data_IF_554781376836
#
_entry.id   IF_554781376836
#
_cell.length_a   1.000
_cell.length_b   1.000
_cell.length_c   1.000
_cell.angle_alpha   90.00
_cell.angle_beta   90.00
_cell.angle_gamma   90.00
#
_symmetry.space_group_name_H-M   'P 1'
#
loop_
_entity.id
_entity.type
_entity.pdbx_description
1 polymer ?
#
# COMPACT_ATOMS: atom_id res chain seq x y z
N UNK A 1 -4.54 -35.95 -69.56
CA UNK A 1 -3.87 -36.74 -68.82
C UNK A 1 -3.52 -36.53 -67.91
N UNK A 2 -3.81 -37.34 -66.97
CA UNK A 2 -3.47 -36.90 -65.58
C UNK A 2 -2.18 -37.08 -65.21
N UNK A 3 -1.34 -37.22 -64.37
CA UNK A 3 0.17 -37.64 -63.33
C UNK A 3 0.95 -35.75 -62.93
N UNK A 4 1.51 -36.02 -61.83
CA UNK A 4 1.45 -35.93 -60.72
C UNK A 4 2.78 -35.21 -59.68
N UNK A 5 2.27 -34.79 -58.66
CA UNK A 5 3.37 -34.62 -57.54
C UNK A 5 4.51 -33.69 -57.49
N UNK A 6 4.15 -33.06 -56.45
CA UNK A 6 5.64 -32.62 -55.54
C UNK A 6 5.45 -31.51 -54.89
N UNK A 7 4.89 -31.74 -53.49
CA UNK A 7 5.57 -31.76 -52.37
C UNK A 7 6.49 -30.31 -51.62
N UNK A 8 5.63 -29.31 -51.27
CA UNK A 8 6.59 -28.45 -50.34
C UNK A 8 5.40 -28.06 -48.99
N UNK A 9 5.12 -28.40 -48.05
CA UNK A 9 3.99 -28.08 -47.51
C UNK A 9 4.88 -27.51 -46.38
N UNK A 10 5.11 -26.33 -46.00
CA UNK A 10 6.36 -25.47 -44.76
C UNK A 10 5.28 -25.45 -43.85
N UNK A 11 5.24 -25.96 -42.83
CA UNK A 11 4.56 -26.30 -41.55
C UNK A 11 5.86 -25.66 -41.27
N UNK A 12 5.19 -24.30 -41.02
CA UNK A 12 5.75 -23.43 -39.66
C UNK A 12 5.47 -24.13 -38.84
N UNK A 13 6.12 -25.06 -37.94
CA UNK A 13 6.29 -25.24 -36.60
C UNK A 13 6.42 -23.88 -35.97
N UNK A 14 5.40 -23.25 -35.41
CA UNK A 14 5.56 -22.37 -34.39
C UNK A 14 6.15 -23.18 -33.02
N UNK A 15 6.89 -23.43 -33.18
CA UNK A 15 7.39 -23.75 -30.88
C UNK A 15 6.64 -22.93 -30.39
N UNK A 16 5.54 -22.65 -30.05
CA UNK A 16 5.34 -22.18 -28.33
C UNK A 16 6.12 -22.56 -27.63
N UNK A 17 7.39 -22.14 -27.24
CA UNK A 17 8.11 -22.41 -26.36
C UNK A 17 6.82 -21.78 -25.53
N UNK A 18 6.66 -22.33 -24.46
CA UNK A 18 6.12 -22.19 -23.24
C UNK A 18 7.47 -21.91 -22.20
N UNK A 19 7.80 -20.35 -22.47
CA UNK A 19 8.95 -19.73 -21.58
C UNK A 19 8.31 -19.82 -20.38
N UNK A 20 8.67 -21.11 -19.38
CA UNK A 20 8.46 -21.40 -17.95
C UNK A 20 9.77 -20.07 -17.49
N UNK A 21 8.83 -19.25 -17.54
CA UNK A 21 9.97 -17.66 -16.85
C UNK A 21 10.45 -18.49 -15.63
N UNK A 22 12.14 -17.86 -15.24
CA UNK A 22 12.43 -18.36 -13.93
C UNK A 22 11.42 -17.95 -12.68
N UNK A 23 11.89 -19.30 -11.61
CA UNK A 23 11.23 -19.36 -10.62
C UNK A 23 11.49 -17.80 -9.88
N UNK A 24 10.10 -17.59 -9.49
CA UNK A 24 9.66 -16.56 -8.47
C UNK A 24 10.12 -14.71 -8.40
N UNK A 25 9.67 -14.25 -9.50
CA UNK A 25 9.76 -12.79 -9.03
C UNK A 25 9.56 -12.56 -7.68
N UNK A 26 10.11 -11.38 -7.47
CA UNK A 26 10.15 -10.69 -6.12
C UNK A 26 8.37 -10.15 -5.99
N UNK A 27 8.69 -9.29 -7.14
CA UNK A 27 7.07 -8.14 -6.94
C UNK A 27 5.61 -9.74 -6.58
N UNK A 28 5.41 -9.33 -5.53
CA UNK A 28 4.64 -9.84 -4.78
C UNK A 28 4.02 -9.14 -3.50
N UNK A 29 2.99 -9.67 -2.29
CA UNK A 29 2.76 -9.24 -1.09
C UNK A 29 2.86 -10.45 -0.69
N UNK A 30 3.64 -10.24 0.81
CA UNK A 30 3.78 -11.13 1.79
C UNK A 30 3.64 -10.75 2.77
N UNK A 31 2.91 -11.53 4.08
CA UNK A 31 2.83 -11.25 4.88
C UNK A 31 3.09 -12.34 6.38
N UNK A 32 2.78 -11.94 7.41
CA UNK A 32 3.17 -12.95 8.54
C UNK A 32 3.00 -12.00 9.74
N UNK A 33 3.15 -12.78 11.06
CA UNK A 33 2.43 -12.29 12.42
C UNK A 33 4.23 -12.11 13.16
N UNK A 34 4.40 -11.34 13.35
CA UNK A 34 5.78 -11.44 13.86
C UNK A 34 5.65 -11.14 15.05
N UNK A 35 7.07 -11.66 16.00
CA UNK A 35 7.22 -11.67 17.50
C UNK A 35 7.12 -10.02 17.83
N UNK A 36 6.31 -9.42 18.77
CA UNK A 36 6.84 -8.33 19.41
C UNK A 36 6.85 -7.99 21.00
N UNK A 37 7.84 -7.37 21.20
CA UNK A 37 8.41 -7.72 22.79
C UNK A 37 7.46 -7.08 23.68
N UNK A 38 6.90 -6.15 23.78
CA UNK A 38 5.39 -5.88 24.31
C UNK A 38 3.78 -5.75 24.04
N UNK A 39 3.82 -6.86 23.18
CA UNK A 39 2.38 -6.85 22.43
C UNK A 39 2.39 -8.35 22.36
N UNK A 40 1.04 -9.06 21.78
CA UNK A 40 0.51 -10.44 20.95
C UNK A 40 1.19 -10.80 20.35
N UNK A 41 1.44 -9.68 19.45
CA UNK A 41 2.26 -9.74 17.76
C UNK A 41 2.41 -8.54 17.01
N UNK A 42 2.98 -8.85 15.71
CA UNK A 42 2.68 -7.67 14.65
C UNK A 42 2.25 -8.23 13.43
N UNK A 43 0.81 -7.90 13.01
CA UNK A 43 0.63 -8.31 11.97
C UNK A 43 1.13 -7.39 10.94
N UNK A 44 2.45 -7.97 10.03
CA UNK A 44 2.84 -7.52 9.14
C UNK A 44 2.52 -7.71 7.64
N UNK A 45 2.90 -6.83 6.88
CA UNK A 45 2.68 -7.25 5.67
C UNK A 45 3.64 -5.99 4.56
N UNK A 46 4.18 -6.73 3.85
CA UNK A 46 4.88 -5.83 2.43
C UNK A 46 4.25 -6.48 0.97
N UNK A 47 3.92 -4.88 0.41
CA UNK A 47 3.71 -5.52 -0.99
C UNK A 47 5.01 -5.11 -1.68
N UNK A 48 5.33 -5.72 -2.51
CA UNK A 48 6.90 -5.26 -3.37
C UNK A 48 5.99 -5.30 -5.14
N UNK A 49 6.18 -3.94 -5.55
CA UNK A 49 5.38 -3.67 -6.77
C UNK A 49 6.40 -3.56 -8.18
N UNK A 50 6.51 -3.81 -9.26
CA UNK A 50 7.64 -4.20 -10.58
C UNK A 50 8.19 -2.97 -10.89
N UNK A 51 7.56 -2.01 -10.05
CA UNK A 51 8.32 -0.18 -10.11
C UNK A 51 9.50 -0.25 -9.22
N UNK A 52 9.96 -1.21 -8.46
CA UNK A 52 11.03 -0.56 -7.38
C UNK A 52 10.09 -0.01 -6.17
N UNK A 53 8.97 -0.24 -6.04
CA UNK A 53 8.24 0.63 -4.73
C UNK A 53 7.65 -0.85 -3.86
N UNK A 54 7.59 -0.32 -2.34
CA UNK A 54 6.53 -0.96 -1.94
C UNK A 54 5.83 -0.09 -0.94
N UNK A 55 4.70 -1.04 -0.21
CA UNK A 55 4.05 -0.79 0.80
C UNK A 55 4.40 -1.77 2.13
N UNK A 56 4.77 -1.21 2.94
CA UNK A 56 5.26 -1.93 4.45
C UNK A 56 3.53 -1.61 5.47
N UNK A 57 3.24 -2.34 5.77
CA UNK A 57 2.35 -2.20 6.73
C UNK A 57 2.48 -3.28 8.47
N UNK A 58 1.87 -2.67 9.27
CA UNK A 58 2.57 -2.85 10.72
C UNK A 58 0.76 -2.78 11.48
N UNK A 59 0.17 -4.17 12.15
CA UNK A 59 -0.44 -3.68 13.24
C UNK A 59 -0.40 -4.09 14.51
N UNK A 60 0.12 -3.56 15.26
CA UNK A 60 0.26 -4.18 16.39
C UNK A 60 -0.70 -4.69 17.26
N UNK A 61 -0.82 -5.98 17.95
CA UNK A 61 -1.72 -6.21 19.02
C UNK A 61 -1.59 -6.17 20.07
N UNK A 62 -1.67 -5.03 20.74
CA UNK A 62 -1.53 -4.13 21.57
C UNK A 62 -3.15 -3.86 22.30
N UNK A 63 -3.59 -3.79 23.49
CA UNK A 63 -4.37 -2.67 23.96
C UNK A 63 -5.06 -1.59 22.83
N UNK A 64 -4.57 -1.15 22.47
CA UNK A 64 -5.00 0.29 21.42
C UNK A 64 -4.34 -0.09 19.41
N UNK A 65 -4.53 -1.48 19.70
CA UNK A 65 -3.77 -1.59 18.20
C UNK A 65 -3.76 -0.83 17.40
N UNK A 66 -2.05 -0.28 17.25
CA UNK A 66 -1.31 0.68 16.58
C UNK A 66 -1.16 0.54 15.05
N UNK A 67 -1.67 0.98 13.84
CA UNK A 67 -1.43 0.52 12.59
C UNK A 67 -0.35 1.56 11.68
N UNK A 68 0.83 0.83 11.81
CA UNK A 68 1.63 1.69 10.91
C UNK A 68 1.59 1.40 9.20
N UNK A 69 2.03 2.20 8.19
CA UNK A 69 1.68 2.45 6.88
C UNK A 69 3.17 3.07 6.57
N UNK A 70 3.84 2.46 5.42
CA UNK A 70 5.07 3.10 5.11
C UNK A 70 5.49 2.72 3.49
N UNK A 71 5.35 3.83 2.71
CA UNK A 71 5.70 3.67 1.51
C UNK A 71 7.11 4.06 0.95
N UNK A 72 7.59 3.11 0.21
CA UNK A 72 9.31 3.65 -0.42
C UNK A 72 9.62 3.03 -1.43
N UNK A 73 11.00 3.08 -1.50
CA UNK A 73 12.10 2.69 -2.66
C UNK A 73 12.41 1.20 -2.05
N UNK A 74 12.15 0.51 -3.43
CA UNK A 74 13.21 -1.29 -2.82
C UNK A 74 14.25 -1.33 -4.09
N UNK A 75 15.15 -2.23 -3.31
CA UNK A 75 16.57 -2.55 -4.28
C UNK A 75 16.72 -4.14 -4.10
N UNK A 76 16.69 -4.72 -5.16
CA UNK A 76 17.57 -5.98 -4.77
C UNK A 76 18.75 -6.32 -5.48
N UNK A 77 20.08 -6.70 -4.39
CA UNK A 77 21.42 -7.18 -4.53
C UNK A 77 21.16 -8.64 -5.62
N UNK A 78 22.40 -8.81 -5.94
CA UNK A 78 22.66 -9.75 -6.02
C UNK A 78 22.62 -11.53 -5.84
N UNK A 79 22.57 -10.46 -4.39
CA UNK A 79 22.54 -12.21 -3.48
C UNK A 79 21.14 -12.11 -3.35
N UNK A 80 19.79 -11.89 -4.05
CA UNK A 80 18.56 -11.84 -3.63
C UNK A 80 18.08 -11.32 -2.05
N UNK A 81 18.78 -10.14 -1.64
CA UNK A 81 18.25 -9.61 -0.72
C UNK A 81 17.55 -8.05 -0.97
N UNK A 82 16.40 -8.14 -0.60
CA UNK A 82 15.23 -7.19 -0.88
C UNK A 82 16.03 -5.87 0.59
N UNK A 83 16.40 -4.79 -0.15
CA UNK A 83 16.91 -3.79 1.13
C UNK A 83 15.48 -2.41 0.62
N UNK A 84 14.48 -2.05 1.80
CA UNK A 84 13.86 -1.13 1.82
C UNK A 84 14.52 0.17 2.29
N UNK A 85 14.28 1.32 1.61
CA UNK A 85 14.39 2.66 1.87
C UNK A 85 14.66 3.33 3.07
N UNK A 86 14.44 2.54 4.23
CA UNK A 86 14.39 2.95 5.74
C UNK A 86 15.64 3.76 6.02
N UNK A 87 15.31 4.78 6.40
CA UNK A 87 16.44 5.18 7.54
C UNK A 87 16.93 4.30 8.84
N UNK A 88 18.49 4.37 9.06
CA UNK A 88 18.27 3.61 9.99
C UNK A 88 17.79 3.61 11.54
N UNK A 89 17.29 4.10 11.86
CA UNK A 89 16.45 4.35 13.19
C UNK A 89 14.79 3.67 13.16
N UNK A 90 14.10 2.98 11.29
CA UNK A 90 12.70 2.78 11.40
C UNK A 90 12.63 1.65 11.20
N UNK A 91 13.69 0.33 12.16
CA UNK A 91 13.44 -0.91 12.13
C UNK A 91 14.22 -1.71 11.03
N UNK A 92 13.97 -3.16 11.35
CA UNK A 92 14.84 -3.80 10.25
C UNK A 92 13.99 -3.45 9.19
N UNK A 93 15.03 -3.76 8.03
CA UNK A 93 14.73 -2.91 6.59
C UNK A 93 15.11 -4.02 5.62
N UNK A 94 16.02 -5.28 5.83
CA UNK A 94 16.11 -6.45 4.80
C UNK A 94 15.62 -7.72 4.76
N UNK A 95 15.57 -8.67 3.46
CA UNK A 95 14.55 -9.47 3.32
C UNK A 95 15.68 -10.21 2.90
N UNK A 96 15.93 -11.99 2.83
CA UNK A 96 15.87 -12.29 1.84
C UNK A 96 15.12 -13.83 1.46
N UNK A 97 15.06 -14.20 0.49
CA UNK A 97 14.22 -14.72 -0.40
C UNK A 97 14.69 -16.31 0.18
N UNK A 98 13.36 -17.08 0.95
CA UNK A 98 13.35 -18.59 0.93
C UNK A 98 12.39 -19.18 0.29
N UNK A 99 12.75 -19.74 -0.63
CA UNK A 99 11.96 -20.58 -1.83
C UNK A 99 10.96 -19.54 -2.21
N UNK A 100 9.41 -19.80 -2.26
CA UNK A 100 7.92 -18.48 -2.40
C UNK A 100 8.19 -17.52 -1.56
N UNK A 101 8.46 -17.68 -0.48
CA UNK A 101 8.53 -16.79 0.61
C UNK A 101 9.41 -15.79 1.13
N UNK A 102 9.76 -14.79 1.86
CA UNK A 102 10.66 -13.89 2.19
C UNK A 102 10.58 -14.10 3.91
N UNK A 103 12.13 -14.16 4.26
CA UNK A 103 12.49 -13.87 5.76
C UNK A 103 13.28 -12.65 5.88
N UNK A 104 12.45 -12.01 6.81
CA UNK A 104 13.02 -10.72 7.61
C UNK A 104 14.27 -10.92 8.29
N UNK A 105 15.58 -10.15 7.93
CA UNK A 105 16.50 -10.20 8.55
C UNK A 105 16.50 -8.96 9.64
N UNK A 106 17.72 -9.50 10.81
CA UNK A 106 17.43 -8.39 11.70
C UNK A 106 18.42 -7.00 11.13
N UNK A 107 18.74 -5.79 11.97
CA UNK A 107 19.01 -4.78 11.80
C UNK A 107 20.91 -4.54 10.76
N UNK A 108 21.43 -5.51 11.06
CA UNK A 108 22.60 -5.91 9.92
C UNK A 108 22.70 -6.79 8.85
N UNK A 109 21.20 -7.44 8.60
CA UNK A 109 21.27 -7.85 7.08
C UNK A 109 21.29 -9.30 7.49
N UNK A 110 21.75 -9.42 9.06
CA UNK A 110 22.12 -11.05 8.65
C UNK A 110 20.50 -12.00 9.14
N UNK A 111 20.75 -13.24 9.18
CA UNK A 111 19.66 -14.45 9.27
C UNK A 111 19.34 -13.86 10.97
N UNK A 112 18.21 -13.71 11.26
CA UNK A 112 17.66 -13.94 12.47
C UNK A 112 17.55 -15.63 13.32
N UNK A 113 18.56 -15.97 13.98
CA UNK A 113 18.56 -17.25 14.65
C UNK A 113 18.14 -17.45 16.31
N UNK A 114 17.74 -18.64 16.54
CA UNK A 114 17.32 -19.04 17.74
C UNK A 114 15.51 -19.68 17.58
N UNK A 115 15.00 -19.83 18.39
CA UNK A 115 13.45 -20.46 18.35
C UNK A 115 12.36 -19.61 17.90
N UNK A 116 13.14 -17.98 17.46
CA UNK A 116 12.11 -17.27 17.25
C UNK A 116 12.23 -17.35 15.10
N UNK A 117 13.55 -17.76 14.77
CA UNK A 117 13.26 -17.77 13.23
C UNK A 117 12.99 -17.73 12.58
N UNK A 118 12.12 -19.01 13.03
CA UNK A 118 10.68 -19.40 11.84
C UNK A 118 9.85 -18.08 11.54
N UNK A 119 9.41 -17.32 12.95
CA UNK A 119 8.69 -16.29 12.88
C UNK A 119 8.71 -15.34 12.17
N UNK A 120 9.59 -15.42 11.97
CA UNK A 120 10.52 -13.87 11.02
C UNK A 120 10.15 -14.07 9.07
N UNK A 121 9.39 -15.44 9.24
CA UNK A 121 9.43 -15.61 7.60
C UNK A 121 7.83 -14.93 7.62
N UNK A 122 7.60 -14.65 6.35
CA UNK A 122 6.79 -13.77 5.74
C UNK A 122 5.83 -14.72 4.65
N UNK A 123 4.88 -15.24 4.54
CA UNK A 123 4.17 -15.69 3.28
C UNK A 123 3.75 -15.06 1.92
N UNK A 124 4.48 -15.88 1.00
CA UNK A 124 3.73 -15.20 -0.03
C UNK A 124 2.50 -15.38 -0.26
N UNK A 125 1.53 -14.36 -0.27
CA UNK A 125 0.15 -14.33 -0.29
C UNK A 125 -0.32 -14.75 -1.91
N UNK A 126 -1.38 -15.85 -1.51
CA UNK A 126 -1.77 -16.46 -2.71
C UNK A 126 -2.87 -15.09 -3.29
N UNK A 127 -2.84 -15.07 -4.74
CA UNK A 127 -3.53 -13.79 -5.30
C UNK A 127 -5.09 -15.02 -5.62
N UNK A 128 -5.93 -14.89 -4.31
CA UNK A 128 -7.23 -14.98 -5.33
C UNK A 128 -8.25 -13.70 -4.94
N UNK A 129 -8.70 -13.83 -5.61
CA UNK A 129 -9.99 -12.34 -5.99
C UNK A 129 -11.13 -12.54 -5.37
N UNK A 130 -10.95 -13.07 -4.16
CA UNK A 130 -11.96 -13.63 -2.99
C UNK A 130 -11.31 -12.47 -1.73
N UNK A 131 -9.73 -12.46 -1.51
CA UNK A 131 -9.01 -11.62 -0.15
C UNK A 131 -8.30 -10.57 -0.67
N UNK A 132 -8.67 -10.26 -1.80
CA UNK A 132 -7.96 -8.59 -2.29
C UNK A 132 -8.95 -7.37 -2.10
N UNK A 133 -9.37 -7.50 -0.60
CA UNK A 133 -9.94 -6.24 0.20
C UNK A 133 -9.36 -5.11 -0.24
N UNK A 134 -9.76 -4.26 -1.05
CA UNK A 134 -9.08 -2.61 -1.60
C UNK A 134 -8.86 -2.32 -0.93
N UNK A 135 -7.36 -1.67 -0.23
CA UNK A 135 -6.83 -1.14 1.10
C UNK A 135 -7.63 0.51 0.34
N UNK A 136 -8.53 1.55 1.35
CA UNK A 136 -8.76 2.58 0.88
C UNK A 136 -8.46 3.67 2.15
N UNK A 137 -8.52 4.73 1.90
CA UNK A 137 -7.71 5.82 3.02
C UNK A 137 -9.47 6.36 3.04
N UNK A 138 -9.71 6.61 4.39
CA UNK A 138 -10.77 7.29 4.74
C UNK A 138 -10.24 8.55 5.99
N UNK A 139 -10.21 9.88 5.20
CA UNK A 139 -10.35 10.77 6.35
C UNK A 139 -11.45 11.74 6.43
N UNK A 140 -11.35 12.51 7.17
CA UNK A 140 -12.21 13.26 7.84
C UNK A 140 -11.50 14.84 8.83
N UNK A 141 -12.42 15.71 8.79
CA UNK A 141 -12.32 16.83 9.91
C UNK A 141 -13.46 17.54 10.16
N UNK A 142 -13.31 18.43 11.78
CA UNK A 142 -14.38 18.74 12.39
C UNK A 142 -14.48 20.13 11.96
N UNK A 143 -13.37 21.11 11.47
CA UNK A 143 -13.76 22.11 11.20
C UNK A 143 -12.98 22.77 9.67
N UNK A 144 -13.93 23.30 9.16
CA UNK A 144 -15.13 22.82 8.44
C UNK A 144 -15.77 21.29 8.22
N UNK A 145 -17.04 20.88 8.42
CA UNK A 145 -16.77 19.48 8.60
C UNK A 145 -16.73 18.43 7.40
N UNK A 146 -16.10 17.76 7.02
CA UNK A 146 -15.28 17.34 5.86
C UNK A 146 -15.08 15.95 6.07
N UNK A 147 -15.38 15.09 5.06
CA UNK A 147 -14.35 13.93 4.59
C UNK A 147 -14.35 13.50 3.08
N UNK A 148 -13.23 12.71 3.22
CA UNK A 148 -12.92 12.10 2.02
C UNK A 148 -12.73 10.43 2.14
N UNK A 149 -12.89 9.85 1.17
CA UNK A 149 -12.60 8.58 1.06
C UNK A 149 -12.24 8.17 -0.46
N UNK A 150 -11.27 7.81 -0.45
CA UNK A 150 -10.29 7.84 -1.46
C UNK A 150 -9.87 5.78 -1.75
N UNK A 151 -10.25 5.19 -2.81
CA UNK A 151 -10.79 4.21 -3.28
C UNK A 151 -9.34 3.99 -4.25
N UNK A 152 -8.26 3.37 -4.17
CA UNK A 152 -6.98 3.40 -5.22
C UNK A 152 -7.62 2.61 -6.61
N UNK A 153 -7.20 3.27 -8.06
CA UNK A 153 -7.80 2.85 -9.10
C UNK A 153 -9.13 2.37 -9.37
N UNK A 154 -9.77 2.93 -8.08
CA UNK A 154 -11.85 3.12 -8.48
C UNK A 154 -12.00 4.48 -8.64
N UNK A 155 -12.08 5.23 -7.07
CA UNK A 155 -12.86 6.75 -7.23
C UNK A 155 -12.15 7.15 -5.63
N UNK A 156 -12.56 8.85 -5.42
CA UNK A 156 -12.68 9.36 -4.52
C UNK A 156 -13.71 9.96 -4.58
N UNK A 157 -14.37 10.29 -3.09
CA UNK A 157 -15.59 10.91 -2.96
C UNK A 157 -14.81 11.65 -1.56
N UNK A 158 -15.37 13.17 -2.55
CA UNK A 158 -14.83 14.42 -1.49
C UNK A 158 -16.18 14.86 -0.61
N UNK A 159 -17.01 15.04 0.35
CA UNK A 159 -18.04 15.73 0.73
C UNK A 159 -17.62 16.84 2.16
N UNK A 160 -18.12 17.77 1.88
CA UNK A 160 -18.00 19.15 2.71
C UNK A 160 -19.59 19.28 3.13
N UNK A 161 -19.79 19.42 3.96
CA UNK A 161 -20.80 20.04 5.21
C UNK A 161 -21.34 21.28 5.27
N UNK A 162 -21.08 22.09 4.73
CA UNK A 162 -21.16 23.30 4.43
C UNK A 162 -22.94 24.39 4.22
N UNK A 163 -23.34 23.25 4.31
CA UNK A 163 -24.83 24.02 4.20
C UNK A 163 -25.48 23.40 2.66
N UNK A 164 -24.74 23.37 1.78
CA UNK A 164 -24.51 22.47 0.38
C UNK A 164 -23.83 21.09 0.36
N UNK A 165 -24.59 20.31 0.58
CA UNK A 165 -24.39 18.65 0.58
C UNK A 165 -23.70 18.67 -0.81
N UNK A 166 -22.20 18.87 -1.02
CA UNK A 166 -20.98 18.64 -2.53
C UNK A 166 -20.97 17.52 -1.97
N UNK A 167 -21.20 16.64 -2.77
CA UNK A 167 -20.46 15.44 -2.85
C UNK A 167 -19.68 15.51 -4.49
N UNK A 168 -17.90 14.81 -4.52
CA UNK A 168 -17.36 15.35 -5.68
C UNK A 168 -16.79 13.82 -5.86
N UNK A 169 -17.24 13.32 -6.71
CA UNK A 169 -16.78 11.87 -7.04
C UNK A 169 -15.54 12.14 -8.53
N UNK A 170 -14.64 11.61 -7.86
CA UNK A 170 -14.01 11.93 -9.37
C UNK A 170 -13.15 10.25 -9.34
N UNK A 171 -12.86 9.81 -10.77
CA UNK A 171 -12.42 8.71 -10.68
C UNK A 171 -11.02 9.15 -10.26
N UNK A 172 -10.17 7.91 -10.04
CA UNK A 172 -8.94 8.15 -9.09
C UNK A 172 -7.76 8.22 -10.56
N UNK A 173 -6.73 8.76 -11.48
CA UNK A 173 -5.92 8.30 -12.17
C UNK A 173 -4.76 7.49 -11.08
N UNK A 174 -4.14 6.71 -12.19
CA UNK A 174 -3.11 5.78 -11.74
C UNK A 174 -2.27 6.48 -10.69
N UNK A 175 -2.00 6.65 -9.28
CA UNK A 175 -1.26 7.70 -8.14
C UNK A 175 -0.30 7.31 -8.32
N UNK A 176 0.91 7.94 -9.16
CA UNK A 176 2.83 7.46 -9.25
C UNK A 176 3.27 7.74 -7.56
N UNK A 177 3.50 6.82 -7.02
CA UNK A 177 4.40 7.13 -5.92
C UNK A 177 5.11 8.85 -5.24
N UNK A 178 4.94 8.97 -4.38
CA UNK A 178 5.74 10.24 -4.29
C UNK A 178 7.60 10.03 -4.34
N UNK A 179 8.16 10.54 -4.76
CA UNK A 179 9.79 11.08 -5.14
C UNK A 179 10.19 10.41 -3.72
N UNK A 180 10.09 10.98 -2.51
CA UNK A 180 10.42 10.80 -1.51
C UNK A 180 10.07 11.63 -0.29
N UNK A 181 9.43 10.98 0.82
CA UNK A 181 9.49 12.25 2.15
C UNK A 181 8.47 11.51 3.18
N UNK A 182 8.22 12.28 4.31
CA UNK A 182 7.40 11.81 4.98
C UNK A 182 5.65 12.08 5.45
N UNK A 183 5.50 12.45 3.72
CA UNK A 183 4.10 13.05 3.40
C UNK A 183 3.97 12.09 2.03
N UNK A 184 2.54 12.02 1.62
CA UNK A 184 2.51 11.79 -0.03
C UNK A 184 1.71 13.26 0.02
N UNK A 185 1.76 13.75 -1.13
CA UNK A 185 1.17 14.59 -2.37
C UNK A 185 0.65 14.20 -3.52
N UNK A 186 -0.69 14.56 -3.50
CA UNK A 186 -1.96 14.42 -4.86
C UNK A 186 -2.23 15.41 -5.22
N UNK A 187 -2.22 15.65 -6.41
CA UNK A 187 -2.61 16.62 -7.28
C UNK A 187 -3.92 15.92 -8.04
N UNK A 188 -5.09 16.26 -8.32
CA UNK A 188 -6.12 15.89 -8.67
C UNK A 188 -6.87 17.07 -9.73
N UNK A 189 -6.77 16.90 -10.85
CA UNK A 189 -7.24 17.72 -11.69
C UNK A 189 -9.01 17.58 -12.12
N UNK A 190 -10.12 18.06 -12.30
CA UNK A 190 -11.32 18.34 -12.83
C UNK A 190 -12.08 19.06 -13.43
N UNK A 191 -13.46 18.86 -13.77
CA UNK A 191 -13.58 20.36 -14.96
C UNK A 191 -13.74 21.46 -13.99
N UNK A 192 -13.07 22.35 -13.75
CA UNK A 192 -13.29 23.73 -13.39
C UNK A 192 -12.96 23.92 -12.27
N UNK A 193 -11.93 22.49 -11.39
CA UNK A 193 -11.13 22.90 -9.99
C UNK A 193 -9.91 21.36 -10.09
N UNK A 194 -9.33 22.01 -9.17
CA UNK A 194 -8.42 21.31 -8.53
C UNK A 194 -7.95 20.90 -7.12
N UNK A 195 -7.72 19.53 -6.85
CA UNK A 195 -7.93 19.49 -5.63
C UNK A 195 -6.47 18.77 -5.05
N UNK A 196 -5.90 19.17 -4.19
CA UNK A 196 -4.76 18.87 -3.81
C UNK A 196 -4.49 18.17 -2.45
N UNK A 197 -4.01 17.17 -2.31
CA UNK A 197 -4.37 15.90 -1.07
C UNK A 197 -2.99 15.82 -0.42
N UNK A 198 -2.35 15.98 0.69
CA UNK A 198 -1.26 15.75 1.14
C UNK A 198 -1.85 14.95 2.69
N UNK A 199 -0.79 13.74 2.56
CA UNK A 199 -0.97 12.89 3.53
C UNK A 199 0.37 12.80 4.41
N UNK A 200 0.27 13.44 5.59
CA UNK A 200 1.56 13.46 6.57
C UNK A 200 1.31 12.20 7.46
N UNK A 201 2.29 11.04 7.41
CA UNK A 201 2.03 10.13 8.24
C UNK A 201 2.74 10.46 9.71
N UNK A 202 2.13 10.86 10.28
CA UNK A 202 2.12 11.44 11.77
C UNK A 202 0.74 11.35 12.58
N UNK A 203 0.72 11.31 14.08
CA UNK A 203 -0.22 11.13 14.90
C UNK A 203 -0.56 12.16 15.00
N UNK A 204 -1.84 12.14 14.38
CA UNK A 204 -3.10 13.47 14.21
C UNK A 204 -4.27 12.89 15.82
N UNK A 205 -4.66 13.87 16.33
CA UNK A 205 -6.29 13.97 17.02
C UNK A 205 -7.09 14.64 16.68
N UNK A 206 -8.38 13.74 16.14
CA UNK A 206 -9.21 15.27 16.62
C UNK A 206 -9.65 15.32 17.55
N UNK A 207 -9.80 16.93 17.70
CA UNK A 207 -10.25 17.72 19.07
C UNK A 207 -11.46 16.96 19.99
N UNK A 208 -12.05 16.12 19.36
CA UNK A 208 -13.36 15.67 20.05
C UNK A 208 -13.55 14.22 19.95
N UNK A 209 -12.63 13.56 20.01
CA UNK A 209 -12.64 11.82 20.25
C UNK A 209 -11.55 11.82 20.44
N UNK A 210 -11.25 10.58 21.59
CA UNK A 210 -10.01 10.15 22.07
C UNK A 210 -8.86 9.70 20.99
N UNK A 211 -9.67 9.22 19.97
CA UNK A 211 -8.81 8.81 18.95
C UNK A 211 -7.68 8.88 18.28
N UNK A 212 -6.44 8.61 18.60
CA UNK A 212 -5.25 8.38 17.76
C UNK A 212 -5.46 8.04 16.17
N UNK A 213 -5.26 8.87 14.93
CA UNK A 213 -5.22 8.75 13.81
C UNK A 213 -3.43 8.44 13.60
N UNK A 214 -3.43 7.90 12.44
CA UNK A 214 -1.61 7.61 12.25
C UNK A 214 -1.51 8.15 10.96
N UNK A 215 -2.63 9.27 10.33
CA UNK A 215 -2.22 9.96 9.39
C UNK A 215 -2.87 11.19 9.36
N UNK A 216 -2.33 12.44 9.12
CA UNK A 216 -2.35 13.47 9.57
C UNK A 216 -3.27 14.42 7.83
N UNK A 217 -4.25 14.63 7.12
CA UNK A 217 -4.51 15.29 6.10
C UNK A 217 -4.64 16.99 5.77
N UNK A 218 -4.07 17.35 4.84
CA UNK A 218 -4.15 18.53 4.34
C UNK A 218 -4.80 18.29 3.08
N UNK A 219 -6.28 19.25 2.94
CA UNK A 219 -6.84 19.55 1.73
C UNK A 219 -6.55 20.65 0.89
N UNK A 220 -6.01 21.11 -0.34
CA UNK A 220 -6.61 22.53 -0.72
C UNK A 220 -7.52 21.82 -1.75
N UNK A 221 -8.70 22.49 -1.97
CA UNK A 221 -9.73 22.51 -3.07
C UNK A 221 -9.97 24.07 -3.74
N UNK A 222 -9.45 24.07 -4.83
CA UNK A 222 -9.45 24.88 -5.88
C UNK A 222 -10.56 25.01 -6.96
N UNK A 223 -11.26 26.03 -6.72
CA UNK A 223 -13.08 25.96 -7.93
C UNK A 223 -13.31 27.25 -8.38
N UNK A 224 -14.25 27.55 -8.63
CA UNK A 224 -15.02 29.20 -9.11
C UNK A 224 -15.44 29.36 -7.59
N UNK A 225 -15.63 28.74 -7.03
CA UNK A 225 -16.27 29.42 -5.36
C UNK A 225 -14.65 29.62 -5.13
N UNK A 226 -13.47 29.58 -4.91
CA UNK A 226 -12.30 30.14 -4.50
C UNK A 226 -11.60 28.78 -4.02
N UNK A 227 -10.62 29.55 -2.76
CA UNK A 227 -9.52 28.62 -2.31
C UNK A 227 -9.63 27.87 -1.22
N UNK A 228 -9.98 26.94 -0.85
CA UNK A 228 -10.25 26.49 0.34
C UNK A 228 -9.56 25.26 0.95
N UNK A 229 -9.20 25.10 2.51
CA UNK A 229 -8.33 24.52 2.95
C UNK A 229 -8.76 23.76 4.06
N UNK A 230 -8.38 22.56 4.30
CA UNK A 230 -8.91 21.49 5.14
C UNK A 230 -8.21 20.69 5.73
N UNK A 231 -7.78 21.28 6.72
CA UNK A 231 -7.20 19.85 8.23
C UNK A 231 -8.25 18.87 8.67
N UNK A 232 -7.05 17.72 8.77
CA UNK A 232 -8.17 16.56 9.38
C UNK A 232 -6.72 15.31 9.61
N UNK A 233 -7.72 14.34 9.97
CA UNK A 233 -6.88 13.17 10.38
C UNK A 233 -7.55 11.85 9.04
N UNK A 234 -6.56 11.04 9.03
CA UNK A 234 -7.14 9.93 8.29
C UNK A 234 -6.36 8.48 8.52
N UNK A 235 -7.04 7.77 8.02
CA UNK A 235 -6.55 5.79 8.38
C UNK A 235 -6.86 4.93 7.24
N UNK A 236 -6.03 3.89 6.86
CA UNK A 236 -6.23 2.79 5.67
C UNK A 236 -6.75 1.89 6.29
N UNK A 237 -8.14 1.43 5.67
CA UNK A 237 -8.47 -0.11 6.07
C UNK A 237 -9.03 -0.64 4.80
N UNK A 238 -9.39 -2.09 4.76
CA UNK A 238 -9.78 -3.21 3.72
C UNK A 238 -11.36 -2.50 3.94
N UNK A 239 -11.49 -2.47 2.57
CA UNK A 239 -12.82 -2.19 2.05
C UNK A 239 -13.89 -3.47 2.71
N UNK A 240 -14.96 -3.02 3.53
CA UNK A 240 -16.36 -4.37 3.72
C UNK A 240 -15.73 -4.47 5.64
N UNK A 241 -14.62 -3.63 6.20
CA UNK A 241 -14.43 -3.86 7.59
C UNK A 241 -15.24 -2.80 7.99
N UNK A 242 -15.78 -2.98 9.46
CA UNK A 242 -16.74 -2.05 9.99
C UNK A 242 -15.51 -1.45 10.82
N UNK A 243 -15.66 0.12 10.89
CA UNK A 243 -14.24 0.76 12.12
C UNK A 243 -14.02 0.26 13.05
N UNK A 244 -12.64 0.21 13.23
CA UNK A 244 -11.99 -0.73 14.18
C UNK A 244 -11.20 0.41 14.87
N UNK A 245 -11.95 1.31 15.51
CA UNK A 245 -11.61 2.98 16.36
C UNK A 245 -11.29 1.90 17.84
N UNK A 246 -10.31 2.83 18.24
CA UNK A 246 -9.98 2.55 19.49
C UNK A 246 -10.13 4.06 20.75
N UNK A 247 -11.07 3.15 21.80
CA UNK A 247 -11.21 4.67 22.44
C UNK A 247 -9.71 4.60 23.57
N UNK A 248 -9.46 5.38 24.25
CA UNK A 248 -8.23 5.44 25.10
C UNK A 248 -8.68 4.79 26.19
#
# INVERSE_FOLDING_TARGET
MRIIISNLLCIIFLFMSCSTGPAGSFPASYSGVLPCASCAGIEYGIELRPDGTYLERMIYRDHEASVFIRYGLYVIDHGDIITLDKGPKSGMNHFDRINRDVRMLDVSGKVIEGELAEKYILKKEKRSAENEKAMYLKAHGVEPFWALELFPGKQLTFSVLDGTEQQIRIPVPDMPMPEKGDHISYRIEYPGAVLTIRLAFENCSDTMSDIIYPIKVFLHAKDEKGDRRYDGCAFIQPEGEALRYFEK
#
